data_IF_592332125092
#
_entry.id   IF_592332125092
#
_cell.length_a   1.000
_cell.length_b   1.000
_cell.length_c   1.000
_cell.angle_alpha   90.00
_cell.angle_beta   90.00
_cell.angle_gamma   90.00
#
_symmetry.space_group_name_H-M   'P 1'
#
loop_
_entity.id
_entity.type
_entity.pdbx_description
1 polymer ?
#
# COMPACT_ATOMS: atom_id res chain seq x y z
N UNK A 1 -3.65 -13.75 -22.27
CA UNK A 1 -4.30 -12.61 -21.30
C UNK A 1 -3.07 -11.84 -20.26
N UNK A 2 -2.50 -12.86 -19.72
CA UNK A 2 -1.19 -12.36 -18.81
C UNK A 2 -0.06 -11.76 -20.03
N UNK A 3 0.66 -12.51 -20.58
CA UNK A 3 1.47 -12.64 -21.40
C UNK A 3 0.80 -11.21 -22.48
N UNK A 4 -0.02 -10.97 -22.46
CA UNK A 4 -0.55 -9.49 -23.26
C UNK A 4 -0.04 -8.16 -23.01
N UNK A 5 0.28 -8.31 -20.80
CA UNK A 5 0.48 -7.11 -20.48
C UNK A 5 1.57 -6.84 -20.49
N UNK A 6 3.05 -7.97 -20.94
CA UNK A 6 4.02 -7.93 -20.19
C UNK A 6 5.08 -7.10 -21.67
N UNK A 7 5.80 -6.65 -20.71
CA UNK A 7 6.86 -5.73 -21.94
C UNK A 7 7.02 -6.84 -22.79
N UNK A 8 7.77 -6.28 -23.76
CA UNK A 8 7.74 -7.09 -25.49
C UNK A 8 9.14 -8.13 -25.41
N UNK A 9 9.76 -7.13 -23.65
CA UNK A 9 11.60 -8.11 -23.99
C UNK A 9 11.46 -8.38 -22.66
N UNK A 10 10.17 -8.55 -21.81
CA UNK A 10 10.27 -8.78 -20.52
C UNK A 10 10.49 -10.67 -20.35
N UNK A 11 11.40 -10.88 -19.70
CA UNK A 11 11.98 -12.10 -18.87
C UNK A 11 11.12 -12.28 -18.35
N UNK A 12 10.64 -13.43 -17.58
CA UNK A 12 9.79 -14.16 -16.95
C UNK A 12 10.30 -15.81 -16.73
N UNK A 13 10.91 -15.69 -15.35
CA UNK A 13 11.03 -17.15 -14.73
C UNK A 13 10.04 -17.37 -13.90
N UNK A 14 9.32 -19.06 -14.36
CA UNK A 14 8.51 -19.25 -13.48
C UNK A 14 9.04 -20.04 -12.00
N UNK A 15 8.76 -19.95 -10.91
CA UNK A 15 9.25 -20.40 -9.94
C UNK A 15 7.89 -20.85 -8.89
N UNK A 16 8.05 -22.06 -9.12
CA UNK A 16 6.71 -22.73 -8.37
C UNK A 16 5.52 -22.07 -8.81
N UNK A 17 4.72 -21.59 -7.85
CA UNK A 17 3.68 -20.92 -8.22
C UNK A 17 3.42 -19.40 -8.77
N UNK A 18 4.48 -18.66 -8.69
CA UNK A 18 4.88 -17.04 -9.41
C UNK A 18 5.36 -17.33 -10.20
N UNK A 19 6.14 -15.85 -10.86
CA UNK A 19 6.94 -16.06 -11.53
C UNK A 19 8.09 -14.59 -11.11
N UNK A 20 9.33 -14.36 -11.24
CA UNK A 20 10.39 -14.02 -10.99
C UNK A 20 10.61 -12.97 -12.43
N UNK A 21 10.47 -11.66 -12.05
CA UNK A 21 10.77 -10.72 -12.71
C UNK A 21 12.31 -9.89 -12.23
N UNK A 22 13.86 -10.32 -13.14
CA UNK A 22 14.58 -9.70 -12.33
C UNK A 22 15.12 -9.02 -11.64
N UNK A 23 15.04 -9.28 -10.53
CA UNK A 23 15.20 -8.25 -9.35
C UNK A 23 16.70 -7.51 -9.46
N UNK A 24 16.80 -6.93 -10.31
CA UNK A 24 18.71 -6.35 -9.98
C UNK A 24 18.46 -5.71 -9.35
N UNK A 25 18.06 -5.25 -8.37
CA UNK A 25 18.49 -3.95 -6.98
C UNK A 25 18.50 -4.93 -6.14
N UNK A 26 19.20 -5.30 -5.16
CA UNK A 26 18.87 -5.70 -3.68
C UNK A 26 19.28 -4.81 -2.76
N UNK A 27 18.43 -3.48 -2.66
CA UNK A 27 18.73 -2.77 -1.65
C UNK A 27 18.39 -3.35 0.07
N UNK A 28 18.76 -2.22 1.20
CA UNK A 28 18.50 -3.22 2.66
C UNK A 28 16.82 -2.87 2.27
N UNK A 29 16.41 -2.03 1.91
CA UNK A 29 14.54 -2.38 2.24
C UNK A 29 14.00 -2.93 1.31
N UNK A 30 14.36 -3.55 -0.22
CA UNK A 30 13.88 -4.96 -0.90
C UNK A 30 14.50 -6.19 0.43
N UNK A 31 15.50 -6.63 1.02
CA UNK A 31 16.02 -7.31 1.94
C UNK A 31 15.38 -7.33 2.78
N UNK A 32 14.97 -6.30 3.61
CA UNK A 32 14.17 -6.52 4.37
C UNK A 32 12.91 -6.88 4.42
N UNK A 33 12.24 -6.62 3.72
CA UNK A 33 10.58 -6.74 2.75
C UNK A 33 10.63 -8.28 2.58
N UNK A 34 11.58 -8.58 1.56
CA UNK A 34 11.43 -10.20 1.23
C UNK A 34 11.86 -11.05 2.37
N UNK A 35 12.46 -10.99 3.54
CA UNK A 35 12.81 -11.75 4.38
C UNK A 35 11.93 -11.61 5.42
N UNK A 36 10.91 -10.53 5.63
CA UNK A 36 9.78 -10.16 6.85
C UNK A 36 8.63 -11.13 6.21
N UNK A 37 8.01 -10.46 4.95
CA UNK A 37 6.91 -10.62 4.61
C UNK A 37 6.81 -11.76 3.59
N UNK A 38 8.59 -12.38 3.50
CA UNK A 38 8.37 -13.74 3.05
C UNK A 38 8.49 -15.01 3.96
N UNK A 39 9.01 -14.96 4.92
CA UNK A 39 8.30 -15.38 6.28
C UNK A 39 6.59 -16.24 6.03
N UNK A 40 6.49 -17.70 5.86
CA UNK A 40 5.09 -18.03 5.39
C UNK A 40 4.31 -17.69 6.94
N UNK A 41 4.93 -18.12 8.05
CA UNK A 41 3.97 -17.95 8.84
C UNK A 41 3.66 -16.70 9.41
N UNK A 42 4.07 -15.36 9.47
CA UNK A 42 4.02 -13.95 9.25
C UNK A 42 2.85 -13.62 8.35
N UNK A 43 3.51 -14.18 7.02
CA UNK A 43 1.99 -13.94 6.10
C UNK A 43 1.13 -14.41 6.19
N UNK A 44 1.16 -15.35 6.38
CA UNK A 44 -0.44 -15.75 6.86
C UNK A 44 -0.93 -15.29 8.12
N UNK A 45 -0.35 -14.91 8.88
CA UNK A 45 -0.81 -14.01 10.34
C UNK A 45 -1.35 -12.85 10.02
N UNK A 46 -0.45 -12.20 9.18
CA UNK A 46 -0.96 -10.80 8.63
C UNK A 46 -2.23 -10.96 7.28
N UNK A 47 -2.28 -12.38 6.11
CA UNK A 47 -3.55 -12.54 6.07
C UNK A 47 -4.97 -13.04 6.75
N UNK A 48 -4.33 -13.37 7.66
CA UNK A 48 -5.36 -13.66 8.54
C UNK A 48 -6.44 -12.77 9.45
N UNK A 49 -5.89 -11.53 9.65
CA UNK A 49 -5.83 -10.54 10.51
C UNK A 49 -5.61 -8.85 10.12
N UNK A 50 -4.74 -8.59 9.40
CA UNK A 50 -4.90 -7.31 8.83
C UNK A 50 -5.84 -7.35 7.47
N UNK A 51 -6.65 -5.90 7.55
CA UNK A 51 -7.58 -5.53 6.41
C UNK A 51 -8.53 -6.67 6.45
N UNK A 52 -9.27 -7.64 7.54
CA UNK A 52 -10.40 -8.24 7.49
C UNK A 52 -11.88 -7.41 7.84
N UNK A 53 -11.77 -6.35 8.18
CA UNK A 53 -13.16 -5.52 8.49
C UNK A 53 -13.89 -5.04 7.30
N UNK A 54 -15.54 -4.91 7.98
CA UNK A 54 -16.64 -4.02 7.03
C UNK A 54 -16.24 -2.88 6.61
N UNK A 55 -15.43 -2.13 7.40
CA UNK A 55 -14.87 -0.79 7.01
C UNK A 55 -14.36 -1.13 5.52
N UNK A 56 -12.99 -1.64 5.49
CA UNK A 56 -12.16 -1.61 4.96
C UNK A 56 -12.48 -2.05 3.69
N UNK A 57 -12.80 -2.90 3.78
CA UNK A 57 -13.67 -3.47 2.45
C UNK A 57 -14.90 -2.31 2.08
N UNK A 58 -15.70 -1.87 2.37
CA UNK A 58 -16.46 -0.35 1.83
C UNK A 58 -15.73 0.79 1.67
N UNK A 59 -14.59 1.20 2.40
CA UNK A 59 -13.98 1.85 1.61
C UNK A 59 -13.08 1.63 0.41
N UNK A 60 -12.62 0.71 0.32
CA UNK A 60 -11.93 -0.10 -1.18
C UNK A 60 -13.06 0.04 -2.38
N UNK A 61 -13.99 -0.49 -2.19
CA UNK A 61 -15.33 -0.55 -2.95
C UNK A 61 -15.74 0.18 -3.16
N UNK A 62 -16.17 1.32 -2.52
CA UNK A 62 -16.32 3.13 -3.10
C UNK A 62 -15.40 3.77 -3.74
N UNK A 63 -13.98 3.44 -3.20
CA UNK A 63 -13.02 3.81 -4.10
C UNK A 63 -12.67 3.31 -5.26
N UNK A 64 -12.61 2.18 -5.56
CA UNK A 64 -12.41 1.25 -6.72
C UNK A 64 -13.50 0.52 -7.57
N UNK A 65 -15.04 0.74 -7.31
CA UNK A 65 -16.00 -0.10 -7.65
C UNK A 65 -15.72 -1.64 -7.41
N UNK A 66 -16.47 -2.28 -8.22
CA UNK A 66 -16.39 -3.95 -8.18
C UNK A 66 -15.47 -4.07 -9.36
N UNK A 67 -14.36 -5.05 -8.58
CA UNK A 67 -13.54 -5.76 -9.89
C UNK A 67 -13.90 -6.58 -10.29
N UNK A 68 -14.83 -6.99 -11.10
CA UNK A 68 -15.56 -7.98 -12.22
C UNK A 68 -15.13 -7.23 -13.64
N UNK A 69 -15.00 -8.05 -14.39
CA UNK A 69 -13.90 -8.34 -15.65
C UNK A 69 -12.75 -7.29 -15.83
N UNK A 70 -12.30 -6.75 -14.67
CA UNK A 70 -11.49 -5.54 -14.78
C UNK A 70 -9.88 -6.80 -14.67
N UNK A 71 -8.83 -5.81 -15.38
CA UNK A 71 -7.34 -5.88 -15.25
C UNK A 71 -6.94 -5.37 -13.97
N UNK A 72 -6.88 -5.68 -12.94
CA UNK A 72 -6.20 -5.57 -11.84
C UNK A 72 -4.73 -5.53 -11.60
N UNK A 73 -4.10 -5.08 -10.84
CA UNK A 73 -2.65 -4.62 -10.90
C UNK A 73 -2.71 -4.25 -9.24
N UNK A 74 -2.15 -5.20 -8.28
CA UNK A 74 -2.01 -4.72 -6.88
C UNK A 74 -0.25 -4.78 -6.99
N UNK A 75 0.51 -3.26 -6.67
CA UNK A 75 1.59 -3.39 -6.27
C UNK A 75 2.16 -3.24 -4.86
N UNK A 76 2.83 -4.08 -4.27
CA UNK A 76 3.33 -4.56 -2.36
C UNK A 76 1.77 -5.58 -2.31
N UNK A 77 1.56 -6.45 -3.21
CA UNK A 77 0.14 -7.44 -3.01
C UNK A 77 0.43 -7.72 -2.15
N UNK A 78 1.80 -8.23 -0.87
CA UNK A 78 1.58 -9.10 0.27
C UNK A 78 1.03 -10.63 -0.64
N UNK A 79 0.82 -11.11 0.68
CA UNK A 79 -0.39 -12.44 0.56
C UNK A 79 -1.45 -12.33 0.05
N UNK A 80 -2.23 -10.90 -0.18
CA UNK A 80 -3.18 -11.19 -1.24
C UNK A 80 -4.34 -10.44 -0.27
N UNK A 81 -4.02 -9.37 0.73
CA UNK A 81 -4.97 -8.88 2.03
C UNK A 81 -6.49 -8.15 0.83
N UNK A 82 -5.53 -7.65 0.17
CA UNK A 82 -7.07 -6.39 -0.89
C UNK A 82 -8.39 -7.35 -1.13
N UNK A 83 -7.77 -8.12 -2.25
CA UNK A 83 -8.81 -9.07 -2.92
C UNK A 83 -9.46 -10.11 -1.78
N UNK A 84 -8.67 -10.71 -0.74
CA UNK A 84 -8.82 -11.20 -0.10
C UNK A 84 -10.63 -10.93 0.34
N UNK A 85 -10.59 -9.32 0.68
CA UNK A 85 -11.61 -8.88 1.48
C UNK A 85 -12.52 -8.08 0.42
N UNK A 86 -11.68 -7.59 -0.83
CA UNK A 86 -13.31 -6.81 -1.46
C UNK A 86 -13.88 -7.75 -2.58
N UNK A 87 -13.43 -8.67 -2.85
CA UNK A 87 -13.91 -9.81 -3.66
C UNK A 87 -13.93 -9.67 -5.25
N UNK A 88 -14.62 -9.87 -5.95
CA UNK A 88 -15.13 -10.40 -7.05
C UNK A 88 -14.22 -11.21 -8.60
N UNK A 89 -14.61 -11.01 -9.20
CA UNK A 89 -14.24 -11.67 -10.44
C UNK A 89 -13.32 -11.15 -11.27
N UNK A 90 -12.62 -10.67 -11.12
CA UNK A 90 -11.30 -9.66 -12.15
C UNK A 90 -11.36 -10.58 -13.29
N UNK A 91 -11.13 -9.96 -14.54
CA UNK A 91 -10.64 -10.64 -15.86
C UNK A 91 -9.00 -10.78 -16.02
N UNK A 92 -8.39 -10.33 -14.79
CA UNK A 92 -6.62 -10.84 -14.81
C UNK A 92 -6.32 -9.91 -13.83
N UNK A 93 -6.13 -10.66 -12.13
CA UNK A 93 -5.51 -10.13 -11.48
C UNK A 93 -3.91 -10.19 -10.70
N UNK A 94 -3.06 -9.53 -10.93
CA UNK A 94 -1.94 -9.51 -10.96
C UNK A 94 -1.37 -9.00 -9.62
N UNK A 95 -0.67 -9.60 -8.90
CA UNK A 95 0.09 -8.98 -7.86
C UNK A 95 1.77 -9.17 -7.55
N UNK A 96 2.18 -7.72 -7.48
CA UNK A 96 3.70 -7.55 -7.18
C UNK A 96 4.17 -7.79 -5.72
N UNK A 97 4.99 -8.21 -5.75
CA UNK A 97 5.75 -7.73 -4.33
C UNK A 97 7.27 -8.60 -4.38
N UNK A 98 8.07 -8.27 -3.26
CA UNK A 98 9.44 -9.01 -3.43
C UNK A 98 9.69 -10.11 -2.19
N UNK A 99 8.49 -10.26 -1.71
CA UNK A 99 8.57 -11.64 -0.66
C UNK A 99 7.66 -12.68 -1.51
N UNK A 100 9.04 -14.14 -1.57
CA UNK A 100 8.29 -14.83 -1.97
C UNK A 100 7.15 -15.77 -1.69
N UNK A 101 7.02 -15.96 0.00
CA UNK A 101 6.73 -16.52 0.76
C UNK A 101 4.85 -15.53 0.64
N UNK A 102 4.87 -14.52 0.73
CA UNK A 102 3.54 -13.84 0.35
C UNK A 102 2.84 -14.22 -1.20
N UNK A 103 3.82 -13.92 -1.56
CA UNK A 103 3.49 -15.02 -3.48
C UNK A 103 2.78 -15.77 -3.14
N UNK A 104 3.37 -16.83 -2.88
CA UNK A 104 2.63 -18.16 -2.61
C UNK A 104 1.62 -18.06 -1.85
N UNK A 105 1.09 -17.43 -1.35
CA UNK A 105 -0.12 -17.39 -0.53
C UNK A 105 -1.14 -16.57 -0.93
N UNK A 106 -0.62 -15.41 -2.39
CA UNK A 106 -1.34 -14.37 -2.84
C UNK A 106 -2.37 -15.45 -4.51
N UNK A 107 -0.96 -16.11 -4.89
CA UNK A 107 -1.20 -17.64 -5.60
C UNK A 107 -2.36 -17.92 -5.29
N UNK A 108 -2.86 -18.70 -3.95
CA UNK A 108 -3.29 -19.40 -3.74
C UNK A 108 -5.00 -18.65 -3.40
N UNK A 109 -5.05 -17.05 -3.68
CA UNK A 109 -6.09 -16.71 -3.74
C UNK A 109 -6.59 -15.81 -4.84
N UNK A 110 -5.93 -16.61 -5.93
CA UNK A 110 -5.93 -16.28 -7.97
C UNK A 110 -5.14 -15.17 -8.39
N UNK A 111 -4.57 -14.40 -7.33
CA UNK A 111 -3.60 -13.93 -8.40
C UNK A 111 -2.41 -14.45 -9.23
N UNK A 112 -2.01 -13.90 -10.16
CA UNK A 112 -1.35 -14.17 -11.29
C UNK A 112 0.06 -13.70 -10.26
N UNK A 113 0.78 -14.27 -9.65
CA UNK A 113 1.92 -13.73 -8.80
C UNK A 113 3.18 -13.17 -9.49
N UNK A 114 3.96 -11.94 -9.51
CA UNK A 114 4.86 -11.72 -9.51
C UNK A 114 5.85 -11.29 -9.05
N UNK A 115 7.30 -12.06 -8.64
CA UNK A 115 7.97 -11.45 -8.08
C UNK A 115 8.64 -10.07 -8.52
N UNK A 116 8.57 -8.67 -8.05
CA UNK A 116 9.71 -7.73 -8.99
C UNK A 116 9.14 -6.61 -7.64
N UNK A 117 10.35 -5.32 -8.07
CA UNK A 117 10.18 -4.52 -7.65
C UNK A 117 9.13 -3.54 -8.15
N UNK A 118 7.79 -2.89 -6.70
CA UNK A 118 7.05 -2.24 -7.35
C UNK A 118 7.49 -1.35 -7.92
N UNK A 119 8.30 -0.14 -8.38
CA UNK A 119 8.75 0.39 -8.93
C UNK A 119 9.16 0.31 -10.26
N UNK A 120 9.51 -1.17 -10.80
CA UNK A 120 9.93 -1.23 -11.92
C UNK A 120 9.26 -2.52 -12.33
N UNK A 121 8.24 -2.81 -13.01
CA UNK A 121 7.14 -3.90 -13.32
C UNK A 121 7.60 -4.11 -14.42
N UNK A 122 7.48 -5.71 -15.13
CA UNK A 122 7.59 -6.09 -15.94
C UNK A 122 6.47 -6.16 -17.44
N UNK A 123 5.71 -5.23 -16.96
CA UNK A 123 4.45 -4.82 -17.63
C UNK A 123 4.45 -3.29 -18.90
N UNK A 124 3.55 -3.45 -19.63
CA UNK A 124 3.37 -2.68 -20.52
C UNK A 124 2.66 -1.30 -19.87
N UNK A 125 2.73 -0.18 -20.77
CA UNK A 125 2.25 1.12 -19.87
C UNK A 125 0.47 1.32 -20.49
N UNK A 126 -0.66 1.67 -19.69
CA UNK A 126 -2.16 1.35 -19.42
C UNK A 126 -2.74 -0.10 -20.30
N UNK A 127 -2.40 -0.63 -19.20
CA UNK A 127 -3.00 -2.19 -19.09
C UNK A 127 -3.78 -2.22 -18.19
N UNK A 128 -3.78 -1.60 -17.17
CA UNK A 128 -4.61 -2.14 -15.91
C UNK A 128 -5.99 -0.79 -16.18
N UNK A 129 -7.24 -1.53 -15.87
CA UNK A 129 -8.23 -0.51 -15.44
C UNK A 129 -8.03 -0.44 -14.02
N UNK A 130 -7.64 -1.02 -12.88
CA UNK A 130 -7.44 -0.34 -11.90
C UNK A 130 -5.83 -0.93 -11.19
N UNK A 131 -5.16 0.23 -10.83
CA UNK A 131 -3.82 0.04 -10.20
C UNK A 131 -3.99 -0.16 -8.57
N UNK A 132 -3.85 -0.71 -7.65
CA UNK A 132 -4.15 -0.86 -6.10
C UNK A 132 -2.49 -0.82 -5.24
N UNK A 133 -2.35 0.26 -4.48
CA UNK A 133 -1.43 -0.12 -3.66
C UNK A 133 -1.89 0.26 -2.04
N UNK A 134 -1.38 -0.54 -1.26
CA UNK A 134 -1.93 -0.91 0.08
C UNK A 134 -1.08 -1.16 1.26
N UNK A 135 -1.01 -0.55 2.09
CA UNK A 135 0.12 -0.27 3.00
C UNK A 135 1.43 -0.95 2.79
N UNK A 136 1.88 -0.17 1.54
CA UNK A 136 3.46 -0.86 0.70
C UNK A 136 4.29 0.17 0.49
N UNK A 137 3.51 1.64 0.41
CA UNK A 137 4.61 2.79 -0.43
C UNK A 137 5.67 2.67 1.02
N UNK A 138 5.07 2.93 2.25
CA UNK A 138 6.01 2.78 3.02
C UNK A 138 7.30 1.98 3.43
N UNK A 139 7.25 0.95 3.09
CA UNK A 139 7.90 -0.04 2.76
C UNK A 139 9.07 0.22 1.86
N UNK A 140 9.02 1.21 0.41
CA UNK A 140 9.71 1.10 -0.93
C UNK A 140 10.71 1.98 -0.31
N UNK A 141 11.79 1.68 -1.13
CA UNK A 141 13.18 2.67 -0.94
C UNK A 141 12.44 4.18 -1.81
N UNK A 142 12.25 4.04 -2.73
CA UNK A 142 10.96 5.47 -3.48
C UNK A 142 9.39 5.40 -3.76
N UNK A 143 8.78 5.81 -2.59
CA UNK A 143 7.32 6.28 -2.74
C UNK A 143 7.21 6.68 -3.78
N UNK A 144 7.95 7.46 -4.50
CA UNK A 144 7.33 8.15 -6.15
C UNK A 144 7.89 7.57 -7.10
N UNK A 145 8.93 6.89 -7.28
CA UNK A 145 8.93 5.94 -8.30
C UNK A 145 8.11 4.74 -8.17
N UNK A 146 7.33 4.02 -7.37
CA UNK A 146 6.59 3.28 -7.16
C UNK A 146 4.60 3.99 -7.39
N UNK A 147 4.55 5.84 -6.97
CA UNK A 147 3.66 5.70 -7.40
C UNK A 147 3.84 6.25 -8.90
N UNK A 148 5.05 6.97 -9.68
CA UNK A 148 5.29 6.62 -11.71
C UNK A 148 5.26 5.28 -12.07
N UNK A 149 5.33 4.71 -11.16
CA UNK A 149 4.81 3.15 -12.20
C UNK A 149 3.78 2.87 -11.99
N UNK A 150 3.21 2.92 -10.98
CA UNK A 150 1.49 2.70 -11.05
C UNK A 150 0.68 3.43 -11.85
N UNK A 151 1.13 4.66 -11.78
CA UNK A 151 0.59 5.73 -12.99
C UNK A 151 0.83 5.35 -14.61
N UNK A 152 1.84 4.61 -15.13
CA UNK A 152 2.49 4.90 -16.08
C UNK A 152 1.53 2.93 -16.51
N UNK A 153 0.94 2.31 -15.23
CA UNK A 153 0.18 1.00 -15.64
C UNK A 153 -1.10 1.63 -15.80
N UNK A 154 -1.33 2.33 -15.55
CA UNK A 154 -3.11 2.53 -15.75
C UNK A 154 -3.37 2.99 -17.03
N UNK A 155 -4.56 2.55 -17.24
CA UNK A 155 -5.44 3.09 -18.81
C UNK A 155 -5.87 4.32 -18.52
N UNK A 156 -6.26 4.81 -19.69
CA UNK A 156 -7.15 6.19 -20.28
C UNK A 156 -8.63 5.77 -19.52
N UNK A 157 -9.31 6.23 -18.64
CA UNK A 157 -10.23 6.25 -17.44
C UNK A 157 -9.92 5.17 -16.14
N UNK A 158 -9.13 4.92 -16.43
CA UNK A 158 -8.98 3.73 -15.10
C UNK A 158 -8.27 4.52 -14.04
N UNK A 159 -7.90 3.78 -12.48
CA UNK A 159 -8.07 4.17 -11.01
C UNK A 159 -6.94 3.56 -10.98
N UNK A 160 -5.75 4.76 -9.71
CA UNK A 160 -4.69 4.47 -9.27
C UNK A 160 -5.69 4.95 -7.64
N UNK A 161 -5.53 3.66 -6.91
CA UNK A 161 -6.04 3.68 -5.77
C UNK A 161 -4.99 3.45 -5.11
N UNK A 162 -4.23 4.14 -3.90
CA UNK A 162 -3.76 3.46 -2.59
C UNK A 162 -4.51 4.20 -1.40
N UNK A 163 -4.20 3.05 -0.37
CA UNK A 163 -4.70 3.47 1.06
C UNK A 163 -3.61 2.94 1.95
N UNK A 164 -3.93 3.32 3.57
CA UNK A 164 -3.44 2.95 4.96
C UNK A 164 -1.86 3.38 4.99
N UNK A 165 -1.36 3.67 3.72
CA UNK A 165 -0.26 4.62 4.04
C UNK A 165 -0.28 5.59 5.79
N UNK A 166 0.53 5.65 6.35
CA UNK A 166 0.81 6.38 7.04
C UNK A 166 0.81 7.79 6.60
N UNK A 167 0.20 8.90 7.54
CA UNK A 167 0.49 10.12 7.11
C UNK A 167 1.41 11.18 7.77
N UNK A 168 2.36 11.43 6.84
CA UNK A 168 3.71 12.17 7.98
C UNK A 168 3.68 12.83 9.49
N UNK A 169 2.46 12.96 9.78
CA UNK A 169 1.92 13.82 10.74
C UNK A 169 1.54 12.59 12.06
N UNK A 170 1.09 11.30 11.54
CA UNK A 170 0.36 10.45 12.25
C UNK A 170 1.72 9.83 13.49
N UNK A 171 2.91 9.98 13.22
CA UNK A 171 3.78 10.03 14.26
C UNK A 171 4.92 10.53 14.69
N UNK A 172 4.34 12.10 14.03
CA UNK A 172 5.06 13.47 14.57
C UNK A 172 4.38 13.54 15.82
N UNK A 173 5.23 13.24 16.64
CA UNK A 173 5.17 13.00 18.01
C UNK A 173 6.02 14.37 18.88
N UNK A 174 5.35 15.47 19.64
CA UNK A 174 6.23 16.55 20.00
C UNK A 174 5.99 16.64 21.46
N UNK A 175 7.40 17.14 22.16
CA UNK A 175 7.41 17.65 23.45
C UNK A 175 6.89 16.12 24.30
N UNK A 176 5.84 15.88 25.11
CA UNK A 176 6.22 14.84 26.19
C UNK A 176 5.47 14.12 25.43
N UNK A 177 4.65 14.25 23.96
CA UNK A 177 4.87 12.90 23.80
C UNK A 177 6.02 11.94 22.70
N UNK A 178 6.84 12.45 22.63
CA UNK A 178 8.00 12.20 21.97
C UNK A 178 9.00 11.36 23.16
N UNK A 179 8.75 12.28 24.33
CA UNK A 179 9.83 11.58 25.41
C UNK A 179 8.91 10.20 26.21
N UNK A 180 8.22 10.56 25.66
CA UNK A 180 7.06 8.67 26.11
C UNK A 180 7.13 7.85 25.03
N UNK A 181 6.96 8.64 23.88
CA UNK A 181 7.55 7.61 22.64
C UNK A 181 8.74 7.02 22.89
N UNK A 182 9.62 7.95 23.01
CA UNK A 182 11.17 7.21 23.17
C UNK A 182 11.05 6.32 24.45
N UNK A 183 10.56 6.34 25.45
CA UNK A 183 10.47 5.74 26.66
C UNK A 183 9.76 4.74 26.25
N UNK A 184 9.36 4.14 25.59
CA UNK A 184 8.23 2.89 25.43
C UNK A 184 9.11 1.96 25.17
N UNK A 185 10.48 2.03 24.16
CA UNK A 185 11.40 0.88 24.52
C UNK A 185 12.14 0.69 25.43
N UNK A 186 11.91 1.53 26.31
CA UNK A 186 12.78 1.06 27.37
C UNK A 186 11.69 0.66 28.33
N UNK A 187 10.59 0.47 28.30
CA UNK A 187 9.33 0.17 29.26
C UNK A 187 9.00 -1.34 28.70
N UNK A 188 9.48 -1.33 27.06
CA UNK A 188 8.52 -2.93 26.34
C UNK A 188 10.15 -3.94 26.62
N UNK A 189 11.24 -3.24 26.72
CA UNK A 189 12.71 -3.81 27.55
C UNK A 189 12.31 -4.37 28.87
N UNK A 190 11.50 -3.74 29.94
CA UNK A 190 11.16 -3.83 31.11
C UNK A 190 10.27 -4.50 31.71
N UNK A 191 9.14 -4.62 30.63
CA UNK A 191 8.31 -5.30 31.25
C UNK A 191 7.88 -6.43 30.51
N UNK A 192 8.74 -7.03 29.97
CA UNK A 192 8.97 -8.60 30.00
C UNK A 192 7.86 -9.39 30.05
N UNK A 193 6.48 -8.81 29.01
CA UNK A 193 4.92 -9.58 29.36
C UNK A 193 4.41 -9.45 28.17
N UNK A 194 3.61 -10.39 27.66
CA UNK A 194 2.60 -10.62 26.93
C UNK A 194 2.74 -10.04 25.37
N UNK A 195 2.88 -11.00 24.33
CA UNK A 195 2.57 -11.23 23.14
C UNK A 195 4.02 -11.54 22.07
N UNK A 196 4.18 -13.15 21.89
CA UNK A 196 5.42 -13.56 21.43
C UNK A 196 5.74 -13.44 20.11
N UNK A 197 5.51 -12.00 19.50
CA UNK A 197 6.90 -12.31 18.30
C UNK A 197 8.26 -12.21 18.78
N UNK A 198 8.66 -13.47 17.89
CA UNK A 198 10.10 -13.24 18.29
C UNK A 198 10.91 -12.47 18.45
N UNK A 199 12.38 -11.89 19.02
CA UNK A 199 13.52 -11.07 19.33
C UNK A 199 13.70 -10.58 17.65
N UNK A 200 13.68 -11.55 16.48
CA UNK A 200 14.27 -12.07 15.24
C UNK A 200 12.72 -10.84 14.55
N UNK A 201 11.66 -11.83 14.94
CA UNK A 201 10.39 -11.19 14.08
C UNK A 201 10.24 -9.21 14.32
N UNK A 202 10.65 -8.78 15.84
CA UNK A 202 10.22 -7.27 15.98
C UNK A 202 11.86 -6.89 15.34
N UNK A 203 12.80 -6.86 14.99
CA UNK A 203 13.77 -6.38 13.95
C UNK A 203 13.51 -6.35 13.29
N UNK A 204 13.18 -7.21 11.87
CA UNK A 204 13.26 -7.36 11.11
C UNK A 204 12.16 -6.43 10.68
N UNK A 205 10.99 -6.39 11.30
CA UNK A 205 9.37 -5.78 11.27
C UNK A 205 9.80 -4.55 11.15
N UNK A 206 10.95 -3.87 12.07
CA UNK A 206 10.82 -2.56 12.45
C UNK A 206 12.38 -2.02 11.01
N UNK A 207 13.17 -3.23 10.43
CA UNK A 207 13.44 -2.77 9.09
C UNK A 207 12.98 -2.53 8.09
N UNK A 208 11.40 -3.10 7.74
CA UNK A 208 10.55 -3.05 7.03
C UNK A 208 10.16 -1.68 6.57
N UNK A 209 10.03 -0.79 7.67
CA UNK A 209 9.30 0.28 7.59
C UNK A 209 10.13 1.72 7.81
N UNK A 210 10.44 1.75 6.28
CA UNK A 210 11.35 2.55 5.55
C UNK A 210 10.98 3.80 6.12
N UNK A 211 10.05 4.33 5.81
CA UNK A 211 9.04 5.77 6.28
C UNK A 211 8.31 5.62 7.39
N UNK A 212 8.64 4.78 8.47
CA UNK A 212 7.75 4.80 9.19
C UNK A 212 8.36 5.82 10.52
N UNK A 213 9.07 6.78 10.05
CA UNK A 213 9.41 7.58 11.32
C UNK A 213 8.77 8.67 11.70
N UNK A 214 9.47 9.31 12.67
CA UNK A 214 8.29 10.87 13.10
C UNK A 214 9.19 11.33 11.84
N UNK A 215 8.19 12.49 11.27
CA UNK A 215 8.54 13.22 10.11
C UNK A 215 8.25 12.81 8.62
N UNK A 216 8.25 11.22 8.81
CA UNK A 216 8.33 10.78 7.69
C UNK A 216 6.88 10.12 6.88
N UNK A 217 6.81 9.98 6.02
CA UNK A 217 5.78 9.74 5.31
C UNK A 217 4.92 10.45 4.18
N UNK A 218 3.64 9.56 3.96
CA UNK A 218 2.80 10.47 2.95
C UNK A 218 1.97 11.53 3.33
N UNK A 219 2.15 12.80 2.35
CA UNK A 219 1.27 13.96 2.43
C UNK A 219 -0.09 14.04 1.57
N UNK A 220 -0.84 15.05 1.16
CA UNK A 220 -1.73 15.47 0.42
C UNK A 220 -0.97 15.59 -1.40
N UNK A 221 0.16 16.94 -1.03
CA UNK A 221 0.75 17.18 -1.77
C UNK A 221 1.70 16.25 -2.68
N UNK A 222 2.61 15.27 -1.93
CA UNK A 222 3.22 14.24 -2.05
C UNK A 222 2.22 13.29 -3.70
N UNK A 223 1.34 13.38 -3.24
CA UNK A 223 0.22 12.71 -4.38
C UNK A 223 -0.33 13.80 -5.34
N UNK A 224 -0.26 14.62 -5.06
CA UNK A 224 -0.52 15.33 -5.95
C UNK A 224 0.51 15.83 -6.96
N UNK A 225 1.84 16.23 -6.16
CA UNK A 225 2.72 16.55 -7.26
C UNK A 225 3.26 15.51 -7.59
N UNK A 226 2.82 14.36 -7.67
CA UNK A 226 3.48 13.41 -8.21
C UNK A 226 2.32 12.65 -9.30
N UNK A 227 1.07 12.90 -9.10
CA UNK A 227 0.44 12.16 -10.15
C UNK A 227 -0.43 13.36 -10.53
N UNK A 228 -0.38 14.39 -10.75
CA UNK A 228 -1.63 15.51 -11.37
C UNK A 228 -0.45 15.89 -13.14
N UNK A 229 0.35 15.83 -12.74
CA UNK A 229 1.12 16.36 -13.82
C UNK A 229 1.56 15.26 -14.54
N UNK A 230 0.98 13.86 -14.12
CA UNK A 230 1.05 12.57 -15.62
C UNK A 230 -0.24 12.38 -15.51
N UNK A 231 -1.66 13.46 -15.63
CA UNK A 231 -2.60 13.29 -16.12
C UNK A 231 -3.60 12.49 -15.74
N UNK A 232 -3.46 12.86 -14.23
CA UNK A 232 -4.61 12.64 -13.54
C UNK A 232 -4.96 13.21 -12.28
N UNK A 233 -6.93 13.16 -12.02
CA UNK A 233 -7.64 13.94 -10.98
C UNK A 233 -7.35 13.32 -9.52
N UNK A 234 -6.93 13.79 -9.33
CA UNK A 234 -6.13 13.39 -7.69
C UNK A 234 -7.08 13.59 -6.83
N UNK A 235 -7.45 12.50 -5.75
CA UNK A 235 -8.24 13.38 -4.78
C UNK A 235 -8.16 12.26 -3.46
N UNK A 236 -7.28 12.56 -2.02
CA UNK A 236 -6.92 12.64 -1.58
C UNK A 236 -7.81 12.80 0.29
N UNK A 237 -7.89 11.55 0.89
CA UNK A 237 -8.76 11.22 2.05
C UNK A 237 -8.28 10.76 2.89
N UNK A 238 -7.80 12.11 4.01
CA UNK A 238 -7.56 11.17 5.70
C UNK A 238 -8.19 10.47 6.41
N UNK A 239 -8.37 9.26 6.35
CA UNK A 239 -8.58 8.98 7.82
C UNK A 239 -8.26 7.77 8.83
N UNK A 240 -9.11 7.31 9.86
CA UNK A 240 -8.86 6.77 10.67
C UNK A 240 -9.09 5.18 10.31
N UNK A 241 -8.55 3.59 10.87
CA UNK A 241 -8.97 3.11 10.36
C UNK A 241 -10.72 1.98 10.68
N UNK A 242 -11.08 2.61 11.11
CA UNK A 242 -12.92 2.22 11.81
C UNK A 242 -13.80 3.06 10.58
N UNK A 243 -13.14 3.33 9.62
CA UNK A 243 -14.17 4.10 8.69
C UNK A 243 -14.31 3.45 7.42
N UNK A 244 -15.56 3.42 6.96
CA UNK A 244 -16.12 3.03 5.34
C UNK A 244 -15.81 3.51 4.52
N UNK A 245 -16.42 3.59 3.39
CA UNK A 245 -16.91 4.62 2.34
C UNK A 245 -17.19 6.20 3.20
N UNK A 246 -17.38 6.43 4.09
CA UNK A 246 -17.89 7.61 4.66
C UNK A 246 -16.60 8.41 4.68
N UNK A 247 -15.12 7.67 4.23
CA UNK A 247 -14.23 8.42 4.24
C UNK A 247 -13.81 9.25 2.53
N UNK A 248 -14.42 8.59 1.96
CA UNK A 248 -14.78 9.69 0.68
C UNK A 248 -15.33 11.00 0.80
N UNK A 249 -16.75 10.90 1.47
CA UNK A 249 -17.36 11.96 1.48
C UNK A 249 -16.75 13.27 2.90
N UNK A 250 -15.19 12.82 3.08
CA UNK A 250 -14.27 13.66 3.92
C UNK A 250 -14.26 13.30 5.39
N UNK A 251 -14.99 12.31 6.15
CA UNK A 251 -15.15 11.69 7.77
C UNK A 251 -13.82 11.02 7.97
N UNK A 252 -13.41 11.84 8.71
CA UNK A 252 -11.78 11.38 9.43
C UNK A 252 -12.50 9.70 10.33
N UNK A 253 -13.10 10.12 10.87
CA UNK A 253 -13.95 9.31 11.92
C UNK A 253 -13.05 9.18 13.50
N UNK A 254 -13.53 8.15 14.14
CA UNK A 254 -12.92 8.53 15.82
C UNK A 254 -10.98 7.43 15.65
N UNK A 255 -10.25 8.42 15.99
CA UNK A 255 -8.49 7.53 16.19
C UNK A 255 -8.61 7.07 17.99
N UNK A 256 -8.19 5.42 17.95
CA UNK A 256 -8.44 4.99 18.83
C UNK A 256 -7.57 5.71 20.25
N UNK A 257 -7.88 5.37 21.52
CA UNK A 257 -7.47 6.39 22.37
C UNK A 257 -6.13 7.16 22.72
N UNK A 258 -5.29 5.77 22.60
CA UNK A 258 -4.19 6.08 22.38
C UNK A 258 -3.50 7.19 21.66
N UNK A 259 -3.66 7.18 20.43
CA UNK A 259 -3.36 8.21 19.26
C UNK A 259 -3.69 9.90 19.79
N UNK A 260 -5.53 9.14 19.94
CA UNK A 260 -6.11 10.53 20.16
C UNK A 260 -5.24 11.34 21.92
N UNK A 261 -4.81 10.52 22.93
CA UNK A 261 -3.73 11.18 24.18
C UNK A 261 -2.29 11.73 23.20
N UNK A 262 -1.99 11.03 22.72
CA UNK A 262 -0.81 11.25 21.75
C UNK A 262 -0.90 12.49 20.97
N UNK A 263 -1.77 12.73 20.20
CA UNK A 263 -2.43 14.15 19.32
C UNK A 263 -2.56 15.60 20.22
N UNK A 264 -3.30 14.98 21.25
CA UNK A 264 -3.81 15.81 22.38
C UNK A 264 -2.64 16.84 22.79
N UNK A 265 -1.14 15.77 23.54
CA UNK A 265 -0.58 15.67 24.33
C UNK A 265 0.75 16.65 23.26
N UNK A 266 0.91 16.17 21.80
CA UNK A 266 1.75 16.80 20.91
C UNK A 266 0.86 18.12 20.28
N UNK A 267 0.04 18.80 20.52
CA UNK A 267 -0.59 20.21 20.75
C UNK A 267 -1.82 20.35 19.16
N UNK A 268 -2.13 19.03 18.91
CA UNK A 268 -3.12 18.56 17.71
C UNK A 268 -4.13 18.28 18.16
N UNK A 269 -5.15 18.74 17.31
CA UNK A 269 -6.00 18.45 17.29
C UNK A 269 -6.67 16.72 17.09
N UNK A 270 -7.01 15.97 17.92
CA UNK A 270 -7.44 14.66 17.34
C UNK A 270 -8.35 14.23 16.18
N UNK A 271 -9.39 15.21 16.39
CA UNK A 271 -10.60 14.99 14.65
C UNK A 271 -10.04 15.92 13.74
N UNK A 272 -8.93 16.76 13.95
CA UNK A 272 -8.28 17.29 12.73
C UNK A 272 -7.65 16.36 11.28
N UNK A 273 -7.82 16.44 10.16
CA UNK A 273 -7.66 15.41 8.84
C UNK A 273 -5.97 15.39 9.12
N UNK A 274 -5.28 16.86 9.44
CA UNK A 274 -4.06 16.17 9.87
C UNK A 274 -3.45 15.97 10.88
N UNK A 275 -4.51 15.09 11.43
CA UNK A 275 -4.41 14.34 12.73
C UNK A 275 -4.78 12.70 12.42
N UNK A 276 -5.25 12.24 11.57
CA UNK A 276 -5.44 11.47 10.69
C UNK A 276 -4.48 10.58 10.95
N UNK A 277 -4.75 8.92 10.80
CA UNK A 277 -3.88 7.83 10.69
C UNK A 277 -3.11 7.36 9.10
N UNK A 278 -4.01 7.66 8.22
CA UNK A 278 -3.80 7.52 7.26
C UNK A 278 -4.37 8.02 5.71
N UNK A 279 -3.55 8.26 5.01
CA UNK A 279 -4.11 8.68 3.83
C UNK A 279 -4.93 7.50 2.78
N UNK A 280 -5.98 7.83 2.06
CA UNK A 280 -6.14 7.48 0.92
C UNK A 280 -6.64 8.02 -0.49
N UNK A 281 -4.99 7.65 -1.12
CA UNK A 281 -5.26 8.20 -3.02
C UNK A 281 -6.73 7.73 -3.72
N UNK A 282 -7.28 8.09 -4.37
CA UNK A 282 -8.04 7.81 -5.41
C UNK A 282 -7.49 9.03 -6.26
N UNK A 283 -6.27 8.14 -7.57
CA UNK A 283 -6.11 9.46 -8.52
C UNK A 283 -7.11 8.24 -10.02
N UNK A 284 -7.75 9.49 -10.65
CA UNK A 284 -8.50 8.71 -11.99
C UNK A 284 -7.66 9.45 -13.07
N UNK A 285 -7.03 8.54 -13.99
CA UNK A 285 -6.54 8.78 -15.26
C UNK A 285 -7.58 9.66 -16.26
N UNK A 286 -7.19 10.76 -16.43
CA UNK A 286 -7.75 11.57 -17.42
C UNK A 286 -7.83 10.89 -19.18
N UNK A 287 -8.93 11.32 -20.06
CA UNK A 287 -8.93 10.23 -21.14
C UNK A 287 -8.00 11.16 -21.71
N UNK A 288 -7.32 10.60 -22.67
CA UNK A 288 -6.64 11.09 -23.71
C UNK A 288 -6.89 12.37 -24.50
N UNK A 289 -6.60 13.68 -24.57
CA UNK A 289 -7.24 14.31 -25.47
C UNK A 289 -7.74 14.17 -27.18
N UNK A 290 -9.04 14.12 -27.09
CA UNK A 290 -9.34 13.85 -28.58
C UNK A 290 -8.40 14.14 -29.71
N UNK A 291 -7.56 13.27 -30.46
CA UNK A 291 -6.73 13.79 -31.51
C UNK A 291 -7.65 15.03 -32.56
N UNK A 292 -7.48 16.28 -32.18
CA UNK A 292 -8.21 17.61 -32.87
C UNK A 292 -6.64 17.47 -34.13
N UNK A 293 -6.85 16.75 -34.77
CA UNK A 293 -5.87 16.94 -35.94
C UNK A 293 -6.35 15.44 -36.98
N UNK A 294 -7.18 15.40 -37.34
CA UNK A 294 -7.52 14.85 -38.16
C UNK A 294 -8.39 15.41 -39.51
N UNK A 295 -7.87 17.02 -40.14
CA UNK A 295 -8.73 17.45 -41.20
C UNK A 295 -7.55 17.99 -42.04
#
# INVERSE_FOLDING_TARGET
MFRDILLPNAKLKQSGVYYESGLERKTEAITANATYFGNPQWAQEYLDFCHRDAHFRSRWLAAAGDWTDKVVIDLGCGPGNIFATVGGKPRLLVGVDVAPGSLELAAKLGYTAVLADAAYTPFRSHVADIVAINASLHHCDDMAAVLREGARLVKPHGLLVTDHDPQLTAWDYKGIAKLMWDARLWVYRAIRHGFHKTGSQQSWGLRTEVHHQPGDGVTKEFFKSTLEPLGFDVHVYPHNHQIGAEALSGVVGPAQWKYRLGNVLSGRRPSAPTSALSLMCVAKRRGDAPNLTAE
#
